data_IF_457992581477
#
_entry.id   IF_457992581477
#
_cell.length_a   1.000
_cell.length_b   1.000
_cell.length_c   1.000
_cell.angle_alpha   90.00
_cell.angle_beta   90.00
_cell.angle_gamma   90.00
#
_symmetry.space_group_name_H-M   'P 1'
#
loop_
_entity.id
_entity.type
_entity.pdbx_description
1 polymer ?
#
# COMPACT_ATOMS: atom_id res chain seq x y z
N UNK A 1 -13.49 -13.38 3.47
CA UNK A 1 -12.86 -14.79 3.72
C UNK A 1 -12.16 -14.92 4.54
N UNK A 2 -10.88 -14.01 4.83
CA UNK A 2 -9.73 -14.04 5.62
C UNK A 2 -9.96 -13.70 6.86
N UNK A 3 -11.00 -12.85 7.04
CA UNK A 3 -11.54 -12.47 8.88
C UNK A 3 -12.31 -11.19 8.57
N UNK A 4 -12.07 -10.37 7.68
CA UNK A 4 -13.12 -9.00 7.82
C UNK A 4 -14.81 -9.51 7.79
N UNK A 5 -15.22 -8.49 8.59
CA UNK A 5 -16.75 -8.35 8.91
C UNK A 5 -17.78 -8.42 8.18
N UNK A 6 -17.59 -7.37 7.05
CA UNK A 6 -17.75 -7.00 6.30
C UNK A 6 -17.53 -6.23 5.25
N UNK A 7 -17.81 -6.06 3.97
CA UNK A 7 -17.36 -5.13 3.10
C UNK A 7 -17.84 -4.12 2.41
N UNK A 8 -17.38 -3.46 2.00
CA UNK A 8 -17.58 -1.93 0.70
C UNK A 8 -16.85 -1.87 -0.25
N UNK A 9 -17.86 -1.92 -2.00
CA UNK A 9 -17.85 -1.77 -2.87
C UNK A 9 -17.46 -0.50 -2.99
N UNK A 10 -16.92 0.41 -3.54
CA UNK A 10 -16.72 1.54 -4.29
C UNK A 10 -16.63 0.96 -5.67
N UNK A 11 -17.51 1.16 -6.32
CA UNK A 11 -17.87 0.38 -8.10
C UNK A 11 -17.57 1.71 -8.83
N UNK A 12 -16.69 1.36 -9.69
CA UNK A 12 -16.24 2.44 -10.74
C UNK A 12 -15.73 1.82 -12.15
N UNK A 13 -15.75 2.24 -13.33
CA UNK A 13 -14.99 1.20 -14.42
C UNK A 13 -14.09 2.66 -14.61
N UNK A 14 -13.88 3.48 -13.89
CA UNK A 14 -12.65 4.68 -14.25
C UNK A 14 -11.58 4.04 -13.83
N UNK A 15 -10.46 4.49 -14.60
CA UNK A 15 -9.26 3.88 -13.90
C UNK A 15 -8.92 5.34 -12.85
N UNK A 16 -8.58 4.87 -11.63
CA UNK A 16 -8.44 5.97 -10.24
C UNK A 16 -7.09 6.10 -10.15
N UNK A 17 -7.02 7.25 -10.03
CA UNK A 17 -5.57 8.22 -9.27
C UNK A 17 -5.07 7.59 -7.64
N UNK A 18 -4.45 7.52 -7.34
CA UNK A 18 -4.16 7.49 -5.26
C UNK A 18 -4.89 8.69 -4.81
N UNK A 19 -4.98 10.02 -5.34
CA UNK A 19 -5.68 10.79 -5.05
C UNK A 19 -7.03 10.71 -5.04
N UNK A 20 -7.91 10.12 -5.56
CA UNK A 20 -9.07 9.62 -6.23
C UNK A 20 -9.62 8.64 -5.05
N UNK A 21 -8.43 7.97 -4.93
CA UNK A 21 -9.20 6.36 -4.25
C UNK A 21 -8.90 6.83 -2.35
N UNK A 22 -7.92 8.05 -2.25
CA UNK A 22 -7.93 8.69 -0.96
C UNK A 22 -8.77 9.54 -0.85
N UNK A 23 -9.29 10.36 -1.48
CA UNK A 23 -10.92 11.09 -1.34
C UNK A 23 -11.93 9.98 -1.20
N UNK A 24 -12.22 9.31 -1.89
CA UNK A 24 -13.40 8.13 -1.83
C UNK A 24 -13.13 7.55 -0.42
N UNK A 25 -11.91 7.00 0.12
CA UNK A 25 -11.68 6.47 1.49
C UNK A 25 -11.48 7.43 2.58
N UNK A 26 -11.60 8.66 2.39
CA UNK A 26 -11.86 9.99 3.66
C UNK A 26 -13.29 9.75 3.51
N UNK A 27 -14.33 9.78 2.43
CA UNK A 27 -15.55 9.98 2.40
C UNK A 27 -16.32 9.04 3.55
N UNK A 28 -15.63 7.64 3.16
CA UNK A 28 -15.84 6.32 3.93
C UNK A 28 -15.26 6.30 5.37
N UNK A 29 -14.38 6.95 5.69
CA UNK A 29 -14.26 7.53 7.03
C UNK A 29 -15.00 8.44 7.76
N UNK A 30 -15.39 9.31 6.91
CA UNK A 30 -16.57 10.36 7.66
C UNK A 30 -17.51 9.76 8.01
N UNK A 31 -17.99 8.43 7.22
CA UNK A 31 -19.32 8.22 7.55
C UNK A 31 -19.02 6.79 8.32
N UNK A 32 -17.90 6.08 8.14
CA UNK A 32 -18.11 4.68 9.47
C UNK A 32 -17.45 5.00 10.73
N UNK A 33 -16.50 6.35 10.20
CA UNK A 33 -15.96 6.71 12.05
C UNK A 33 -15.03 5.67 12.27
N UNK A 34 -14.19 5.38 11.64
CA UNK A 34 -13.09 4.11 12.08
C UNK A 34 -11.98 5.12 13.29
N UNK A 35 -11.96 4.33 13.66
CA UNK A 35 -10.55 4.48 14.97
C UNK A 35 -9.19 4.05 14.52
N UNK A 36 -9.29 2.90 13.61
CA UNK A 36 -7.69 2.56 13.08
C UNK A 36 -8.09 2.65 11.12
N UNK A 37 -7.67 3.08 10.41
CA UNK A 37 -7.02 2.93 9.07
C UNK A 37 -5.84 1.84 8.73
N UNK A 38 -5.68 0.93 8.38
CA UNK A 38 -4.94 0.00 7.63
C UNK A 38 -5.00 0.22 6.26
N UNK A 39 -3.88 0.37 5.54
CA UNK A 39 -3.65 0.18 4.26
C UNK A 39 -2.25 -0.87 4.04
N UNK A 40 -2.34 -0.99 2.54
CA UNK A 40 -1.20 -1.65 2.03
C UNK A 40 0.40 -0.22 2.34
N UNK A 41 1.24 -0.37 1.85
CA UNK A 41 2.65 0.42 1.80
C UNK A 41 2.25 1.13 0.33
N UNK A 42 2.35 0.31 -0.83
CA UNK A 42 1.90 0.71 -2.16
C UNK A 42 1.05 -0.48 -2.89
N UNK A 43 0.35 0.06 -3.84
CA UNK A 43 0.08 -1.44 -4.83
C UNK A 43 0.87 -1.48 -5.77
N UNK A 44 1.35 -2.73 -6.26
CA UNK A 44 2.16 -2.73 -7.36
C UNK A 44 2.28 -3.27 -8.48
N UNK A 45 1.11 -2.24 -8.92
CA UNK A 45 0.15 -1.93 -10.33
C UNK A 45 0.74 -0.49 -10.91
N UNK A 46 0.87 0.16 -9.46
CA UNK A 46 1.08 1.88 -10.06
C UNK A 46 2.56 2.50 -9.22
N UNK A 47 3.02 1.33 -8.08
CA UNK A 47 3.95 1.33 -7.17
C UNK A 47 3.99 2.97 -6.46
N UNK A 48 2.74 3.07 -6.16
CA UNK A 48 2.81 4.83 -6.39
C UNK A 48 3.61 5.26 -4.50
N UNK A 49 3.10 4.58 -4.03
CA UNK A 49 3.10 4.79 -2.30
C UNK A 49 2.87 6.23 -1.73
N UNK A 50 1.32 6.20 -1.87
CA UNK A 50 1.00 7.34 -1.81
C UNK A 50 -0.65 7.77 -1.32
N UNK A 51 -1.39 6.55 -1.35
CA UNK A 51 -2.63 6.61 -0.85
C UNK A 51 -3.13 6.51 0.28
N UNK A 52 -2.29 5.89 1.32
CA UNK A 52 -2.40 6.20 2.80
C UNK A 52 -2.22 7.28 3.05
N UNK A 53 -0.72 7.78 2.50
CA UNK A 53 -0.59 9.01 3.23
C UNK A 53 -1.30 10.54 3.09
N UNK A 54 -1.97 10.45 1.54
CA UNK A 54 -3.28 11.36 0.83
C UNK A 54 -4.54 11.29 1.56
N UNK A 55 -4.36 10.21 2.09
CA UNK A 55 -5.89 9.87 3.61
C UNK A 55 -5.77 10.33 4.36
N UNK A 56 -4.29 10.28 5.32
CA UNK A 56 -3.88 11.12 6.76
C UNK A 56 -3.83 12.68 6.37
N UNK A 57 -3.86 13.03 5.60
CA UNK A 57 -3.15 14.13 4.90
C UNK A 57 -4.80 15.12 4.71
N UNK A 58 -5.79 14.21 4.38
CA UNK A 58 -7.01 14.72 3.81
C UNK A 58 -8.46 14.39 4.81
N UNK A 59 -7.65 13.78 5.71
CA UNK A 59 -8.74 13.14 7.16
C UNK A 59 -7.98 14.48 8.39
N UNK A 60 -6.91 14.77 8.48
CA UNK A 60 -6.28 15.42 9.05
C UNK A 60 -5.70 14.30 10.48
N UNK A 61 -5.41 13.03 9.72
CA UNK A 61 -5.21 12.26 11.20
C UNK A 61 -3.63 11.58 11.07
N UNK A 62 -3.09 11.71 11.93
CA UNK A 62 -1.65 10.99 12.41
C UNK A 62 -1.33 9.40 11.34
N UNK A 63 -0.27 9.51 10.94
CA UNK A 63 0.06 8.76 10.19
C UNK A 63 1.43 8.18 10.69
N UNK A 64 1.15 6.61 10.61
CA UNK A 64 2.83 6.16 11.01
C UNK A 64 2.52 4.71 9.22
N UNK A 65 3.85 5.21 8.00
CA UNK A 65 4.05 4.20 7.48
C UNK A 65 5.38 3.40 7.68
N UNK A 66 5.05 2.30 6.50
CA UNK A 66 5.98 1.58 6.44
C UNK A 66 6.47 0.09 7.73
N UNK A 67 5.21 0.21 8.56
CA UNK A 67 5.05 -0.49 9.91
C UNK A 67 5.11 -1.87 9.40
N UNK A 68 6.33 -2.23 10.19
CA UNK A 68 6.69 -3.78 10.93
C UNK A 68 5.93 -3.95 11.48
N UNK A 69 5.59 -3.33 12.97
CA UNK A 69 4.97 -3.92 14.43
C UNK A 69 4.19 -3.05 14.73
N UNK A 70 2.61 -3.32 15.46
CA UNK A 70 1.76 -2.25 15.46
C UNK A 70 1.36 -2.78 16.73
N UNK A 71 1.20 -1.93 18.14
CA UNK A 71 0.27 -2.47 19.32
C UNK A 71 -0.56 -1.53 19.32
N UNK A 72 -1.55 -2.05 19.70
CA UNK A 72 -2.81 -0.57 20.03
C UNK A 72 -3.11 -1.28 21.55
N UNK A 73 -2.83 -0.05 22.39
CA UNK A 73 -3.18 -0.14 23.98
C UNK A 73 -3.52 1.89 24.29
N UNK A 74 -4.99 1.73 25.41
CA UNK A 74 -4.82 2.89 26.06
C UNK A 74 -5.27 4.29 24.80
N UNK A 75 -5.62 4.10 24.01
CA UNK A 75 -5.78 4.92 22.83
C UNK A 75 -4.95 5.52 21.98
N UNK A 76 -4.05 4.96 21.71
CA UNK A 76 -2.83 5.14 21.30
C UNK A 76 -2.33 3.52 20.68
N UNK A 77 -1.39 3.92 19.28
CA UNK A 77 -1.09 3.10 18.92
C UNK A 77 0.53 3.57 18.94
N UNK A 78 0.93 2.55 19.29
CA UNK A 78 2.56 2.09 19.07
C UNK A 78 3.25 1.61 18.14
N UNK A 79 3.97 2.24 16.75
CA UNK A 79 4.10 1.74 15.52
C UNK A 79 5.79 1.22 15.68
N UNK A 80 6.66 0.18 15.26
CA UNK A 80 7.73 0.27 14.79
C UNK A 80 7.39 0.61 13.22
N UNK A 81 8.60 1.13 12.51
CA UNK A 81 8.45 1.22 10.97
C UNK A 81 10.10 1.20 10.70
N UNK A 82 9.63 0.79 9.32
CA UNK A 82 11.22 0.43 8.60
C UNK A 82 11.79 1.47 7.66
N UNK A 83 12.62 2.64 8.11
CA UNK A 83 13.19 3.44 7.64
C UNK A 83 14.58 2.97 7.06
N UNK A 84 15.32 3.99 6.62
CA UNK A 84 16.55 3.37 5.60
C UNK A 84 17.70 3.08 6.04
N UNK A 85 17.74 3.51 7.52
CA UNK A 85 18.71 3.11 8.23
C UNK A 85 18.16 2.43 9.31
N UNK A 86 17.18 1.58 9.70
CA UNK A 86 16.66 0.39 10.43
C UNK A 86 14.97 0.52 10.55
N UNK A 87 14.97 0.89 12.04
CA UNK A 87 13.42 1.13 12.77
C UNK A 87 13.78 1.99 13.57
N UNK A 88 12.32 2.29 13.22
CA UNK A 88 11.82 3.62 14.07
C UNK A 88 10.38 3.78 15.08
N UNK A 89 10.35 3.99 15.95
CA UNK A 89 9.22 3.77 17.03
C UNK A 89 8.67 5.23 17.24
N UNK A 90 7.17 5.14 16.44
CA UNK A 90 6.57 6.29 16.89
C UNK A 90 4.90 5.91 17.75
N UNK A 91 4.75 7.06 18.48
CA UNK A 91 3.48 6.68 18.78
C UNK A 91 2.42 7.67 18.51
N UNK A 92 1.29 7.10 18.13
CA UNK A 92 -0.07 8.29 17.64
C UNK A 92 -1.10 7.91 18.54
N UNK A 93 -2.18 8.92 18.85
CA UNK A 93 -3.51 8.77 19.14
C UNK A 93 -4.43 8.76 18.03
N UNK A 94 -5.69 7.87 18.38
CA UNK A 94 -6.44 7.24 17.44
C UNK A 94 -7.28 8.65 17.45
N UNK A 95 -8.26 8.66 16.39
CA UNK A 95 -8.06 7.65 15.48
C UNK A 95 -6.70 8.12 15.03
N UNK A 96 -6.02 7.12 13.52
CA UNK A 96 -4.69 7.11 12.62
C UNK A 96 -4.70 6.45 11.58
N UNK A 97 -3.97 6.43 10.53
CA UNK A 97 -3.59 5.99 9.12
C UNK A 97 -2.31 5.08 9.43
N UNK A 98 -2.28 3.69 9.20
CA UNK A 98 -1.01 3.01 9.15
C UNK A 98 -1.06 2.31 7.57
N UNK A 99 -0.06 2.68 7.21
CA UNK A 99 0.18 1.59 6.21
C UNK A 99 1.24 0.48 6.70
N UNK A 100 1.18 -0.51 6.23
CA UNK A 100 1.77 -2.08 6.75
C UNK A 100 3.23 -1.87 5.34
N UNK A 101 4.01 -2.61 5.86
CA UNK A 101 5.46 -3.28 5.22
C UNK A 101 5.10 -4.71 5.16
N UNK A 102 5.82 -5.19 4.35
CA UNK A 102 5.69 -6.52 4.11
C UNK A 102 6.57 -7.35 5.24
N UNK A 103 7.07 -6.96 6.38
CA UNK A 103 7.45 -7.37 7.59
C UNK A 103 6.39 -7.51 8.58
N UNK A 104 5.32 -6.87 8.41
CA UNK A 104 4.34 -6.81 9.61
C UNK A 104 3.44 -8.43 9.76
N UNK A 105 3.58 -9.00 9.34
CA UNK A 105 3.11 -10.41 9.54
C UNK A 105 3.12 -11.23 8.36
N UNK A 106 3.06 -12.80 8.49
CA UNK A 106 2.11 -13.28 7.30
C UNK A 106 0.97 -13.56 7.48
N UNK A 107 0.04 -13.32 5.90
CA UNK A 107 -1.18 -13.69 6.22
C UNK A 107 -1.15 -15.09 5.84
N UNK A 108 -2.31 -14.83 6.55
CA UNK A 108 -3.09 -16.64 6.93
C UNK A 108 -4.01 -16.99 5.56
N UNK A 109 -3.66 -18.70 5.10
CA UNK A 109 -4.71 -19.05 4.34
C UNK A 109 -5.86 -19.36 4.45
N UNK A 110 -6.95 -19.09 3.49
CA UNK A 110 -8.29 -19.14 3.64
C UNK A 110 -8.89 -20.30 3.33
N UNK A 111 -9.83 -20.73 4.07
CA UNK A 111 -10.12 -22.27 3.84
C UNK A 111 -11.53 -22.20 3.42
N UNK A 112 -11.87 -23.29 2.58
CA UNK A 112 -13.13 -23.71 2.41
C UNK A 112 -14.28 -23.27 2.82
N UNK A 113 -14.39 -23.89 4.23
CA UNK A 113 -15.23 -23.43 4.86
C UNK A 113 -15.75 -21.16 5.10
N UNK A 114 -14.32 -20.86 5.24
CA UNK A 114 -14.63 -19.42 5.13
C UNK A 114 -14.75 -18.91 3.73
N UNK A 115 -14.73 -19.43 3.01
CA UNK A 115 -15.34 -18.68 1.52
C UNK A 115 -16.28 -19.01 1.01
N UNK A 116 -17.33 -19.86 1.54
CA UNK A 116 -19.01 -20.12 1.58
C UNK A 116 -19.48 -18.90 2.58
N UNK A 117 -18.65 -19.05 3.85
CA UNK A 117 -19.20 -17.90 4.74
C UNK A 117 -19.06 -16.67 4.25
N UNK A 118 -17.82 -16.12 3.41
CA UNK A 118 -17.78 -14.87 2.86
C UNK A 118 -18.46 -14.78 1.60
N UNK A 119 -18.88 -15.68 1.18
CA UNK A 119 -20.10 -15.09 0.09
C UNK A 119 -21.84 -15.15 0.74
N UNK A 120 -21.92 -14.97 2.17
CA UNK A 120 -23.51 -14.76 2.67
C UNK A 120 -22.63 -13.05 3.23
N UNK A 121 -22.05 -12.71 3.66
CA UNK A 121 -21.48 -11.46 4.30
C UNK A 121 -21.94 -10.02 3.50
N UNK A 122 -22.21 -9.14 4.37
CA UNK A 122 -22.62 -8.20 3.44
C UNK A 122 -21.80 -7.28 3.27
N UNK A 123 -21.99 -7.16 2.00
CA UNK A 123 -21.09 -6.32 0.98
C UNK A 123 -22.29 -4.93 0.44
N UNK A 124 -21.53 -3.60 1.02
CA UNK A 124 -22.41 -2.52 0.31
C UNK A 124 -21.56 -1.95 -0.83
N UNK A 125 -22.43 -1.55 -1.81
CA UNK A 125 -21.53 -1.38 -2.96
C UNK A 125 -22.08 0.14 -2.90
N UNK A 126 -21.18 1.44 -2.96
CA UNK A 126 -21.68 2.63 -3.03
C UNK A 126 -20.64 3.40 -4.78
N UNK A 127 -21.55 4.15 -5.62
CA UNK A 127 -20.45 4.73 -6.85
C UNK A 127 -19.47 5.67 -6.31
N UNK A 128 -18.93 6.15 -6.99
CA UNK A 128 -18.17 7.78 -6.51
C UNK A 128 -18.92 9.46 -5.87
N UNK A 129 -20.11 8.87 -6.75
CA UNK A 129 -21.17 9.93 -6.85
C UNK A 129 -21.89 10.20 -5.86
N UNK A 130 -22.48 8.53 -5.21
CA UNK A 130 -22.77 8.48 -4.18
C UNK A 130 -21.83 8.93 -2.55
N UNK A 131 -20.67 8.72 -2.70
CA UNK A 131 -19.90 9.49 -1.77
C UNK A 131 -19.32 11.24 -1.91
N UNK A 132 -20.10 11.66 -3.24
CA UNK A 132 -20.22 13.11 -3.89
C UNK A 132 -18.22 13.49 -4.08
N UNK A 133 -17.79 12.18 -4.43
CA UNK A 133 -16.57 12.42 -4.72
C UNK A 133 -16.12 12.66 -6.64
N UNK A 134 -15.32 13.45 -6.78
CA UNK A 134 -14.86 13.88 -8.14
C UNK A 134 -13.79 12.94 -8.59
N UNK A 135 -13.43 12.08 -8.68
CA UNK A 135 -12.60 11.02 -9.59
C UNK A 135 -12.09 11.35 -10.50
N UNK A 136 -12.33 12.26 -11.46
CA UNK A 136 -11.82 12.77 -12.77
C UNK A 136 -10.09 12.79 -12.61
N UNK A 137 -8.99 12.20 -13.62
CA UNK A 137 -8.12 12.14 -13.77
C UNK A 137 -7.35 13.67 -14.14
N UNK A 138 -5.80 13.25 -12.90
CA UNK A 138 -5.21 15.35 -12.91
C UNK A 138 -4.42 15.04 -13.92
N UNK A 139 -3.63 13.56 -13.70
CA UNK A 139 -2.81 13.11 -14.65
C UNK A 139 -3.02 12.74 -15.86
N UNK A 140 -2.48 12.55 -17.30
CA UNK A 140 -2.23 11.64 -18.07
C UNK A 140 -1.65 11.02 -18.68
N UNK A 141 -1.61 9.75 -18.83
CA UNK A 141 -0.36 8.66 -18.93
C UNK A 141 -0.48 8.74 -20.21
N UNK A 142 0.74 9.23 -21.14
CA UNK A 142 1.12 9.61 -22.65
C UNK A 142 1.56 8.50 -23.62
N UNK A 143 2.10 7.75 -22.75
CA UNK A 143 2.87 6.26 -23.17
C UNK A 143 3.34 6.09 -22.13
N UNK A 144 3.03 4.28 -22.24
CA UNK A 144 3.80 3.25 -21.60
C UNK A 144 4.74 2.15 -22.35
N UNK A 145 6.00 2.01 -22.38
CA UNK A 145 6.84 1.25 -23.17
C UNK A 145 7.37 0.34 -22.29
N UNK A 146 7.72 -0.99 -22.59
CA UNK A 146 8.51 -2.06 -22.31
C UNK A 146 10.24 -1.23 -22.10
N UNK A 147 10.44 -1.46 -20.69
CA UNK A 147 11.93 -0.99 -20.28
C UNK A 147 12.92 -1.86 -21.68
N UNK A 148 14.12 -1.38 -21.70
CA UNK A 148 15.20 -1.76 -22.70
C UNK A 148 15.80 -3.18 -22.49
N UNK A 149 15.85 -4.01 -22.98
CA UNK A 149 15.69 -5.62 -22.63
C UNK A 149 17.54 -5.48 -22.25
N UNK A 150 17.57 -6.27 -21.23
CA UNK A 150 18.53 -6.80 -20.33
C UNK A 150 19.71 -6.91 -21.74
N UNK A 151 20.86 -6.60 -22.18
CA UNK A 151 22.07 -7.43 -22.81
C UNK A 151 22.58 -8.79 -22.00
N UNK A 152 23.06 -9.28 -23.09
CA UNK A 152 23.57 -10.61 -22.81
C UNK A 152 24.51 -11.17 -22.02
N UNK A 153 24.95 -11.75 -20.86
CA UNK A 153 25.64 -11.22 -20.10
C UNK A 153 27.03 -12.53 -20.53
N UNK A 154 28.06 -12.46 -19.78
CA UNK A 154 29.35 -12.94 -20.03
C UNK A 154 29.40 -13.82 -18.50
N UNK A 155 29.90 -15.06 -19.26
CA UNK A 155 30.18 -15.95 -17.93
C UNK A 155 31.89 -15.85 -17.54
N UNK A 156 32.37 -15.87 -16.73
CA UNK A 156 33.82 -15.38 -16.33
C UNK A 156 34.55 -16.86 -15.81
N UNK A 157 35.58 -17.11 -16.24
CA UNK A 157 36.35 -18.55 -15.72
C UNK A 157 36.99 -18.14 -14.26
N UNK A 158 37.18 -17.36 -13.76
CA UNK A 158 37.47 -17.15 -12.23
C UNK A 158 37.20 -15.32 -12.16
N UNK A 159 37.52 -15.59 -10.37
CA UNK A 159 37.36 -14.17 -9.51
C UNK A 159 38.50 -13.34 -10.12
N UNK A 160 39.41 -13.11 -10.60
CA UNK A 160 40.33 -12.58 -11.45
C UNK A 160 40.17 -11.81 -12.74
N UNK A 161 39.49 -12.63 -13.69
CA UNK A 161 38.66 -12.49 -14.66
C UNK A 161 37.59 -11.52 -14.16
N UNK A 162 36.91 -11.56 -13.15
CA UNK A 162 35.66 -11.06 -12.88
C UNK A 162 35.85 -9.44 -12.39
N UNK A 163 37.08 -9.63 -11.49
CA UNK A 163 37.80 -8.24 -11.33
C UNK A 163 38.06 -7.08 -12.21
N UNK A 164 39.03 -7.81 -13.21
CA UNK A 164 39.38 -6.81 -14.15
C UNK A 164 38.30 -6.48 -15.20
N UNK A 165 37.08 -7.31 -15.42
CA UNK A 165 35.82 -6.76 -16.10
C UNK A 165 35.15 -5.98 -15.29
N UNK A 166 35.78 -5.88 -14.26
CA UNK A 166 33.97 -5.03 -13.39
C UNK A 166 35.49 -3.22 -13.00
N UNK A 167 36.58 -3.68 -12.98
CA UNK A 167 37.57 -2.50 -13.01
C UNK A 167 37.71 -1.65 -14.27
N UNK A 168 38.22 -2.64 -15.38
CA UNK A 168 38.82 -2.23 -16.53
C UNK A 168 37.41 -1.98 -17.61
N UNK A 169 36.35 -2.71 -17.44
CA UNK A 169 35.92 -3.19 -18.62
C UNK A 169 34.32 -2.17 -18.17
N UNK A 170 33.56 -2.55 -17.11
CA UNK A 170 32.46 -2.20 -16.48
C UNK A 170 32.53 -0.48 -15.94
N UNK A 171 34.07 -0.30 -15.00
CA UNK A 171 33.83 0.36 -14.25
C UNK A 171 33.41 1.00 -13.01
N UNK A 172 33.26 -0.36 -12.06
CA UNK A 172 31.81 0.14 -11.25
C UNK A 172 32.51 -0.23 -9.66
N UNK A 173 33.94 -0.97 -10.06
CA UNK A 173 35.04 -0.72 -8.71
C UNK A 173 36.38 -0.34 -9.30
#
# INVERSE_FOLDING_TARGET
AIGADRGILVETTEELQPLAVAKLLKALVDKEQPSLIILGKQAIDDDANQTGQMLAALADLPQATFASKVEVADGKATVTREVDGGLETVSLSLPAVITTDLRLNEPRYVTLPNIMKAKKKQLDTFKPEDLGVDVTPRLKTLKVSEPPKRGAGIKVPDVATLVDKLKNEAKVI
#
